data_IF_520633602998
#
_entry.id   IF_520633602998
#
_cell.length_a   1.000
_cell.length_b   1.000
_cell.length_c   1.000
_cell.angle_alpha   90.00
_cell.angle_beta   90.00
_cell.angle_gamma   90.00
#
_symmetry.space_group_name_H-M   'P 1'
#
loop_
_entity.id
_entity.type
_entity.pdbx_description
1 polymer ?
#
# COMPACT_ATOMS: atom_id res chain seq x y z
N UNK A 1 38.56 -23.38 40.31
CA UNK A 1 38.78 -22.16 39.43
C UNK A 1 38.18 -21.77 38.60
N UNK A 2 37.27 -21.07 38.40
CA UNK A 2 36.32 -21.01 37.48
C UNK A 2 36.97 -20.53 36.10
N UNK A 3 37.01 -21.06 35.19
CA UNK A 3 37.06 -20.43 33.83
C UNK A 3 36.23 -20.06 33.26
N UNK A 4 37.23 -18.22 33.00
CA UNK A 4 35.92 -17.23 32.47
C UNK A 4 35.66 -17.73 31.14
N UNK A 5 34.27 -17.83 30.85
CA UNK A 5 33.48 -18.10 29.46
C UNK A 5 34.08 -16.97 28.45
N UNK A 6 34.44 -17.10 27.68
CA UNK A 6 35.08 -15.79 26.60
C UNK A 6 33.51 -15.33 26.70
N UNK A 7 33.29 -14.06 26.55
CA UNK A 7 31.72 -13.40 26.30
C UNK A 7 32.18 -12.87 24.90
N UNK A 8 31.15 -13.36 23.78
CA UNK A 8 30.73 -12.89 22.72
C UNK A 8 30.50 -11.51 22.79
N UNK A 9 30.73 -10.76 22.21
CA UNK A 9 29.85 -9.48 22.12
C UNK A 9 28.86 -9.33 21.30
N UNK A 10 28.36 -8.66 22.24
CA UNK A 10 26.72 -8.13 21.63
C UNK A 10 26.45 -8.19 20.37
N UNK A 11 27.23 -7.51 19.48
CA UNK A 11 26.67 -6.90 18.01
C UNK A 11 26.72 -8.25 17.29
N UNK A 12 27.87 -9.12 17.42
CA UNK A 12 28.17 -10.67 16.84
C UNK A 12 27.07 -11.54 17.47
N UNK A 13 26.22 -11.77 18.38
CA UNK A 13 25.17 -12.13 18.39
C UNK A 13 23.90 -11.52 18.01
N UNK A 14 23.67 -10.05 17.70
CA UNK A 14 22.55 -9.60 17.22
C UNK A 14 22.67 -9.81 15.44
N UNK A 15 23.87 -9.68 14.85
CA UNK A 15 23.87 -10.45 13.57
C UNK A 15 23.48 -11.91 13.19
N UNK A 16 24.57 -12.43 14.17
CA UNK A 16 24.00 -14.21 14.41
C UNK A 16 22.80 -14.16 14.60
N UNK A 17 21.84 -13.40 14.78
CA UNK A 17 20.05 -13.64 14.70
C UNK A 17 19.24 -13.27 14.05
N UNK A 18 20.50 -12.37 13.57
CA UNK A 18 19.23 -11.23 12.05
C UNK A 18 19.44 -12.22 11.07
N UNK A 19 20.74 -13.42 11.36
CA UNK A 19 20.64 -13.96 9.75
C UNK A 19 20.02 -15.78 10.10
N UNK A 20 19.13 -15.71 11.43
CA UNK A 20 18.17 -16.83 11.64
C UNK A 20 16.70 -16.40 10.84
N UNK A 21 16.35 -17.13 10.12
CA UNK A 21 15.00 -17.38 9.30
C UNK A 21 14.00 -18.11 9.86
N UNK A 22 14.29 -18.93 10.78
CA UNK A 22 13.19 -20.33 11.28
C UNK A 22 12.83 -19.90 12.79
N UNK A 23 11.71 -20.03 13.54
CA UNK A 23 11.36 -19.60 14.11
C UNK A 23 11.88 -20.65 15.31
N UNK A 24 11.73 -21.85 15.02
CA UNK A 24 12.23 -22.83 16.08
C UNK A 24 13.25 -22.36 16.38
N UNK A 25 14.56 -22.21 15.75
CA UNK A 25 15.68 -21.56 16.17
C UNK A 25 16.05 -20.63 16.76
N UNK A 26 15.03 -19.76 16.51
CA UNK A 26 14.98 -18.37 17.09
C UNK A 26 14.66 -18.58 18.37
N UNK A 27 13.22 -19.80 18.44
CA UNK A 27 12.89 -19.66 19.97
C UNK A 27 13.88 -20.57 21.01
N UNK A 28 14.73 -21.63 20.48
CA UNK A 28 15.72 -22.54 20.68
C UNK A 28 16.46 -21.01 21.54
N UNK A 29 17.23 -20.48 20.52
CA UNK A 29 18.11 -18.69 20.71
C UNK A 29 17.60 -18.32 21.94
N UNK A 30 16.32 -17.66 21.79
CA UNK A 30 15.89 -17.18 23.20
C UNK A 30 15.72 -17.73 24.40
N UNK A 31 16.23 -18.81 24.50
CA UNK A 31 15.93 -19.63 25.60
C UNK A 31 17.73 -20.00 25.85
N UNK A 32 18.37 -19.67 25.55
CA UNK A 32 20.16 -20.27 25.62
C UNK A 32 20.57 -19.05 26.79
N UNK A 33 20.23 -17.41 26.79
CA UNK A 33 20.86 -16.81 27.66
C UNK A 33 19.68 -15.75 27.83
N UNK A 34 20.17 -14.35 28.73
CA UNK A 34 19.11 -13.17 28.79
C UNK A 34 19.77 -12.39 27.12
N UNK A 35 21.51 -12.68 26.75
CA UNK A 35 21.83 -11.35 25.65
C UNK A 35 21.59 -12.67 24.43
N UNK A 36 21.23 -13.57 23.83
CA UNK A 36 20.28 -14.23 23.11
C UNK A 36 18.75 -13.51 22.94
N UNK A 37 18.11 -13.96 24.58
CA UNK A 37 16.49 -13.57 24.48
C UNK A 37 15.99 -12.41 23.85
N UNK A 38 16.80 -11.17 24.14
CA UNK A 38 15.95 -9.88 23.60
C UNK A 38 15.92 -9.81 21.82
N UNK A 39 17.11 -10.00 21.25
CA UNK A 39 17.38 -9.54 19.87
C UNK A 39 16.21 -10.99 19.19
N UNK A 40 16.40 -12.46 19.54
CA UNK A 40 15.53 -13.09 19.24
C UNK A 40 13.89 -13.53 19.32
N UNK A 41 13.31 -12.58 20.19
CA UNK A 41 12.15 -12.29 20.53
C UNK A 41 11.47 -11.14 19.97
N UNK A 42 12.20 -9.93 19.53
CA UNK A 42 12.40 -8.91 18.77
C UNK A 42 11.83 -9.24 17.17
N UNK A 43 12.81 -10.61 17.16
CA UNK A 43 12.16 -11.40 15.84
C UNK A 43 10.80 -11.80 15.52
N UNK A 44 11.08 -12.71 16.43
CA UNK A 44 9.64 -13.99 16.88
C UNK A 44 8.46 -13.21 16.79
N UNK A 45 8.80 -11.77 17.55
CA UNK A 45 7.04 -11.26 18.02
C UNK A 45 7.06 -9.51 16.92
N UNK A 46 8.05 -9.59 16.21
CA UNK A 46 8.27 -8.44 14.91
C UNK A 46 6.68 -8.78 14.44
N UNK A 47 5.75 -9.86 14.08
CA UNK A 47 4.76 -9.27 13.62
C UNK A 47 3.47 -10.64 14.29
N UNK A 48 2.62 -9.74 14.23
CA UNK A 48 1.64 -10.11 15.25
C UNK A 48 0.04 -10.14 14.43
N UNK A 49 -0.62 -11.13 14.22
CA UNK A 49 -1.86 -11.41 13.48
C UNK A 49 -2.79 -11.89 14.68
N UNK A 50 -4.09 -11.04 14.56
CA UNK A 50 -5.02 -11.39 15.26
C UNK A 50 -6.18 -11.71 14.91
N UNK A 51 -7.14 -12.81 14.71
CA UNK A 51 -8.80 -12.79 13.88
C UNK A 51 -9.31 -13.03 15.05
N UNK A 52 -10.36 -12.33 14.63
CA UNK A 52 -11.34 -11.71 16.05
C UNK A 52 -12.98 -12.38 14.71
N UNK A 53 -13.77 -13.06 15.82
CA UNK A 53 -13.88 -13.70 16.53
C UNK A 53 -12.93 -14.75 15.82
N UNK A 54 -11.85 -15.28 16.16
CA UNK A 54 -11.21 -16.69 15.66
C UNK A 54 -12.56 -17.43 16.72
N UNK A 55 -12.97 -18.78 15.86
CA UNK A 55 -13.33 -20.05 16.50
C UNK A 55 -12.47 -20.96 17.80
N UNK A 56 -10.95 -20.28 17.26
CA UNK A 56 -10.30 -20.30 18.74
C UNK A 56 -10.48 -19.31 19.40
N UNK A 57 -10.81 -18.55 20.76
CA UNK A 57 -10.54 -17.26 21.43
C UNK A 57 -9.85 -18.06 22.51
N UNK A 58 -9.59 -18.94 22.85
CA UNK A 58 -8.27 -19.51 23.66
C UNK A 58 -6.77 -18.70 23.42
N UNK A 59 -6.44 -19.13 22.11
CA UNK A 59 -5.57 -18.34 21.40
C UNK A 59 -5.67 -17.05 21.54
N UNK A 60 -6.47 -16.43 21.63
CA UNK A 60 -6.18 -14.83 22.07
C UNK A 60 -6.48 -14.41 23.31
N UNK A 61 -7.05 -14.89 24.49
CA UNK A 61 -7.16 -15.23 25.65
C UNK A 61 -5.51 -15.87 26.37
N UNK A 62 -5.06 -16.84 25.93
CA UNK A 62 -3.13 -16.66 25.96
C UNK A 62 -2.20 -16.06 25.70
N UNK A 63 -2.76 -15.25 24.31
CA UNK A 63 -1.65 -13.99 23.81
C UNK A 63 -1.94 -12.81 25.10
N UNK A 64 -3.13 -12.51 25.54
CA UNK A 64 -3.58 -11.58 26.56
C UNK A 64 -3.25 -11.59 28.09
N UNK A 65 -3.33 -12.83 28.14
CA UNK A 65 -2.18 -13.54 29.33
C UNK A 65 -1.26 -13.15 29.10
N UNK A 66 -0.15 -13.75 28.51
CA UNK A 66 1.18 -13.70 27.84
C UNK A 66 1.62 -11.55 27.92
N UNK A 67 1.01 -11.36 27.21
CA UNK A 67 1.24 -9.66 26.98
C UNK A 67 0.95 -9.17 28.69
N UNK A 68 -0.39 -9.59 29.00
CA UNK A 68 -0.35 -9.36 30.65
C UNK A 68 1.02 -9.34 31.49
N UNK A 69 1.31 -10.71 31.31
CA UNK A 69 2.72 -11.16 32.37
C UNK A 69 3.77 -10.80 32.04
N UNK A 70 3.77 -10.17 30.65
CA UNK A 70 5.52 -10.01 29.88
C UNK A 70 4.87 -8.54 29.17
N UNK A 71 4.89 -7.66 29.38
CA UNK A 71 4.32 -6.48 28.92
C UNK A 71 5.64 -5.96 27.42
N UNK A 72 6.50 -5.91 27.68
CA UNK A 72 7.57 -5.90 27.26
C UNK A 72 7.60 -6.27 25.86
N UNK A 73 6.80 -7.25 25.66
CA UNK A 73 6.42 -8.38 24.32
C UNK A 73 6.02 -7.64 23.30
N UNK A 74 4.77 -6.67 23.73
CA UNK A 74 3.95 -5.84 22.71
C UNK A 74 4.99 -4.67 22.27
N UNK A 75 5.83 -4.06 23.28
CA UNK A 75 7.25 -2.69 22.46
C UNK A 75 7.83 -3.91 21.28
N UNK A 76 7.89 -5.34 21.17
CA UNK A 76 8.71 -5.59 19.67
C UNK A 76 7.60 -5.66 18.99
N UNK A 77 6.26 -5.72 18.78
CA UNK A 77 5.74 -5.11 17.49
C UNK A 77 5.91 -4.56 16.57
N UNK A 78 6.55 -4.39 15.50
CA UNK A 78 6.29 -3.60 14.38
C UNK A 78 4.70 -3.87 13.54
N UNK A 79 4.87 -4.89 12.98
CA UNK A 79 3.40 -5.18 12.04
C UNK A 79 2.43 -6.03 12.89
N UNK A 80 1.51 -4.95 12.78
CA UNK A 80 -0.16 -5.70 13.67
C UNK A 80 -1.18 -5.66 12.38
N UNK A 81 -1.65 -7.04 11.95
CA UNK A 81 -2.63 -7.36 11.13
C UNK A 81 -3.83 -7.78 12.04
N UNK A 82 -4.82 -7.48 11.79
CA UNK A 82 -6.40 -7.42 12.80
C UNK A 82 -7.36 -8.15 11.63
N UNK A 83 -7.96 -9.60 11.64
CA UNK A 83 -8.80 -9.78 10.53
C UNK A 83 -10.15 -9.97 11.61
N UNK A 84 -11.15 -9.01 10.93
CA UNK A 84 -12.43 -8.44 11.74
C UNK A 84 -13.42 -9.90 11.05
N UNK A 85 -14.05 -10.76 11.88
CA UNK A 85 -15.12 -11.20 11.71
C UNK A 85 -16.51 -10.91 12.72
N UNK A 86 -17.40 -12.15 12.58
CA UNK A 86 -19.11 -11.27 12.49
C UNK A 86 -19.23 -10.87 13.94
N UNK A 87 -19.15 -11.48 15.28
CA UNK A 87 -19.49 -12.04 16.23
C UNK A 87 -18.11 -10.79 17.54
N UNK A 88 -18.32 -9.68 17.63
CA UNK A 88 -16.94 -9.18 18.51
C UNK A 88 -17.38 -9.08 19.79
N UNK A 89 -16.93 -9.65 20.51
CA UNK A 89 -17.07 -9.46 22.27
C UNK A 89 -15.71 -8.28 22.22
N UNK A 90 -16.44 -7.21 22.43
CA UNK A 90 -15.19 -5.91 22.19
C UNK A 90 -14.33 -5.66 23.23
N UNK A 91 -14.46 -5.86 24.65
CA UNK A 91 -13.61 -5.42 25.88
C UNK A 91 -12.74 -6.18 25.70
N UNK A 92 -12.51 -7.46 25.73
CA UNK A 92 -11.56 -8.21 25.64
C UNK A 92 -10.37 -7.34 24.79
N UNK A 93 -10.61 -7.05 23.53
CA UNK A 93 -9.57 -6.75 22.43
C UNK A 93 -9.35 -5.64 22.68
N UNK A 94 -9.94 -4.76 22.92
CA UNK A 94 -9.51 -3.33 23.03
C UNK A 94 -8.16 -3.07 24.64
N UNK A 95 -8.52 -3.96 25.43
CA UNK A 95 -7.50 -3.86 26.20
C UNK A 95 -6.40 -4.69 25.36
N UNK A 96 -6.23 -5.26 24.91
CA UNK A 96 -5.51 -6.14 23.93
C UNK A 96 -4.13 -5.07 23.16
N UNK A 97 -5.23 -4.78 22.26
CA UNK A 97 -4.37 -3.20 21.44
C UNK A 97 -3.81 -2.53 22.46
N UNK A 98 -4.24 -2.09 23.01
CA UNK A 98 -3.50 -1.08 23.99
C UNK A 98 -2.68 -1.41 24.56
N UNK A 99 -1.79 -2.84 24.41
CA UNK A 99 -0.36 -3.38 25.09
C UNK A 99 0.79 -2.88 23.44
N UNK A 100 0.07 -2.54 22.61
CA UNK A 100 1.09 -2.66 21.51
C UNK A 100 1.15 -0.94 21.13
N UNK A 101 2.56 -0.76 21.82
CA UNK A 101 3.12 1.07 21.69
C UNK A 101 4.08 1.13 20.77
N UNK A 102 4.05 0.28 20.26
CA UNK A 102 5.41 0.40 19.09
C UNK A 102 5.54 -0.23 17.16
N UNK A 103 3.91 -0.33 16.94
CA UNK A 103 3.42 -0.55 15.67
C UNK A 103 3.84 0.40 14.66
N UNK A 104 4.61 -0.29 13.67
CA UNK A 104 5.33 0.60 12.47
C UNK A 104 4.05 0.08 11.26
N UNK A 105 3.48 -0.80 11.59
CA UNK A 105 2.76 -0.72 10.02
C UNK A 105 1.02 -1.88 10.90
N UNK A 106 0.12 -1.50 10.51
CA UNK A 106 -0.89 -1.70 10.57
C UNK A 106 -1.81 -2.43 9.53
N UNK A 107 -2.46 -3.14 9.38
CA UNK A 107 -3.49 -4.25 8.82
C UNK A 107 -4.56 -4.12 8.95
N UNK A 108 -5.63 -3.89 8.70
CA UNK A 108 -6.91 -3.95 8.99
C UNK A 108 -7.69 -4.73 7.76
N UNK A 109 -8.53 -6.35 8.03
CA UNK A 109 -8.76 -6.81 6.99
C UNK A 109 -10.55 -7.44 7.27
N UNK A 110 -11.51 -7.48 6.40
CA UNK A 110 -12.72 -7.72 6.79
C UNK A 110 -12.62 -8.74 5.99
N UNK A 111 -12.91 -10.04 6.76
CA UNK A 111 -13.13 -11.44 6.53
C UNK A 111 -14.04 -11.73 5.32
N UNK A 112 -15.74 -11.27 6.23
CA UNK A 112 -16.77 -11.33 5.34
C UNK A 112 -16.99 -10.03 4.61
N UNK A 113 -17.05 -9.79 3.42
CA UNK A 113 -17.56 -8.21 2.65
C UNK A 113 -18.90 -7.90 2.89
N UNK A 114 -19.88 -8.57 3.17
CA UNK A 114 -21.86 -8.69 2.73
C UNK A 114 -22.08 -7.80 3.85
N UNK A 115 -21.42 -7.56 5.21
CA UNK A 115 -21.81 -6.93 6.13
C UNK A 115 -21.39 -5.79 7.50
N UNK A 116 -20.80 -5.50 6.97
CA UNK A 116 -19.26 -4.25 8.09
C UNK A 116 -19.54 -3.34 7.98
N UNK A 117 -20.42 -3.01 8.81
CA UNK A 117 -20.32 -1.35 8.77
C UNK A 117 -19.28 -1.17 10.20
N UNK A 118 -18.34 0.04 9.52
CA UNK A 118 -17.51 0.40 10.76
C UNK A 118 -18.84 0.59 11.97
N UNK A 119 -19.80 1.33 11.97
CA UNK A 119 -20.72 1.47 13.14
C UNK A 119 -20.88 0.51 13.89
N UNK A 120 -20.88 -1.11 13.41
CA UNK A 120 -21.32 -2.51 14.27
C UNK A 120 -19.56 -2.41 15.31
N UNK A 121 -18.58 -1.93 15.19
CA UNK A 121 -17.27 -2.13 16.02
C UNK A 121 -17.78 -1.20 17.46
N UNK A 122 -17.72 -1.83 18.66
CA UNK A 122 -17.74 -1.76 19.78
C UNK A 122 -16.70 -0.15 19.82
N UNK A 123 -17.36 0.96 20.96
CA UNK A 123 -16.89 2.28 21.31
C UNK A 123 -15.45 1.72 21.86
N UNK A 124 -15.18 0.89 22.82
CA UNK A 124 -14.12 0.44 23.51
C UNK A 124 -12.90 0.41 22.35
N UNK A 125 -13.66 -0.87 21.57
CA UNK A 125 -12.53 -1.05 20.40
C UNK A 125 -12.26 -0.29 19.41
N UNK A 126 -13.19 0.98 18.85
CA UNK A 126 -12.88 1.99 18.42
C UNK A 126 -11.10 3.12 18.84
N UNK A 127 -11.55 3.21 20.13
CA UNK A 127 -10.85 3.58 21.20
C UNK A 127 -9.62 3.42 20.70
N UNK A 128 -9.67 2.12 20.91
CA UNK A 128 -8.22 1.61 21.14
C UNK A 128 -7.45 1.67 19.69
N UNK A 129 -8.11 1.32 18.67
CA UNK A 129 -7.42 1.32 17.20
C UNK A 129 -7.54 2.51 16.76
N UNK A 130 -8.23 3.86 17.43
CA UNK A 130 -7.66 5.36 17.07
C UNK A 130 -6.50 5.58 18.27
N UNK A 131 -6.08 4.78 18.89
CA UNK A 131 -5.29 4.96 19.72
C UNK A 131 -3.31 4.59 18.61
N UNK A 132 -4.26 3.11 18.21
CA UNK A 132 -3.07 2.69 17.15
C UNK A 132 -2.63 3.82 15.88
N UNK A 133 -3.79 3.90 15.47
CA UNK A 133 -3.86 5.43 14.49
C UNK A 133 -2.75 6.65 15.40
N UNK A 134 -2.87 6.94 15.99
CA UNK A 134 -1.92 7.96 16.92
C UNK A 134 -0.30 7.68 16.86
N UNK A 135 -0.24 6.37 17.08
CA UNK A 135 1.31 6.19 17.13
C UNK A 135 2.02 6.65 16.34
N UNK A 136 2.96 7.47 17.31
CA UNK A 136 4.34 7.96 16.30
C UNK A 136 5.34 6.80 15.28
N UNK A 137 5.27 5.52 16.00
CA UNK A 137 5.81 5.00 14.91
C UNK A 137 5.16 4.53 13.72
N UNK A 138 3.90 4.77 13.47
CA UNK A 138 2.83 4.39 12.51
C UNK A 138 3.18 4.72 11.13
N UNK A 139 3.77 4.04 10.48
CA UNK A 139 4.07 4.77 8.97
C UNK A 139 3.46 3.73 7.87
N UNK A 140 2.80 3.05 8.29
CA UNK A 140 2.49 2.04 6.81
C UNK A 140 1.19 1.46 7.40
N UNK A 141 -0.07 1.80 6.92
CA UNK A 141 -1.35 1.53 7.01
C UNK A 141 -2.04 0.47 5.58
N UNK A 142 -2.79 -0.63 6.11
CA UNK A 142 -2.98 -1.26 5.06
C UNK A 142 -4.71 -1.57 5.06
N UNK A 143 -5.96 -1.08 4.73
CA UNK A 143 -7.16 -1.31 5.09
C UNK A 143 -7.44 -1.98 3.80
N UNK A 144 -8.22 -3.42 4.33
CA UNK A 144 -8.70 -4.06 3.11
C UNK A 144 -10.13 -4.07 3.96
N UNK A 145 -10.96 -3.05 4.33
CA UNK A 145 -12.20 -3.07 4.93
C UNK A 145 -12.57 -1.71 4.38
N UNK A 146 -14.15 -2.32 3.88
CA UNK A 146 -14.33 -1.37 2.74
C UNK A 146 -15.31 -0.25 3.77
N UNK A 147 -16.00 -0.45 4.78
CA UNK A 147 -16.70 0.93 5.72
C UNK A 147 -15.76 1.63 6.45
N UNK A 148 -14.57 1.85 6.55
CA UNK A 148 -13.31 2.35 7.66
C UNK A 148 -13.58 3.96 6.85
N UNK A 149 -13.71 4.77 8.11
CA UNK A 149 -14.16 6.16 8.33
C UNK A 149 -12.98 6.58 7.78
N UNK A 150 -12.71 7.35 6.69
CA UNK A 150 -11.41 7.86 5.97
C UNK A 150 -11.17 9.13 6.73
N UNK A 151 -11.90 10.14 7.37
CA UNK A 151 -11.61 10.69 8.08
C UNK A 151 -10.80 10.86 9.73
N UNK A 152 -10.58 9.46 10.30
CA UNK A 152 -9.85 9.24 10.89
C UNK A 152 -7.84 8.55 10.22
N UNK A 153 -7.91 8.67 9.02
CA UNK A 153 -6.67 9.18 8.25
C UNK A 153 -5.98 10.40 9.34
N UNK A 154 -6.35 11.68 9.38
CA UNK A 154 -5.80 12.79 9.75
C UNK A 154 -4.99 12.41 11.62
N UNK A 155 -5.33 11.08 12.41
CA UNK A 155 -4.71 10.78 13.00
C UNK A 155 -3.20 10.00 12.61
N UNK A 156 -3.29 9.81 11.82
CA UNK A 156 -1.76 9.59 11.48
C UNK A 156 -0.53 10.01 11.22
N UNK A 157 -0.18 11.12 12.09
CA UNK A 157 0.77 12.23 11.53
C UNK A 157 2.06 12.06 10.71
N UNK A 158 2.37 10.24 10.78
CA UNK A 158 4.02 10.07 10.29
C UNK A 158 3.30 8.76 9.53
N UNK A 159 2.15 8.61 8.64
CA UNK A 159 1.90 7.76 7.55
C UNK A 159 2.97 7.99 6.45
N UNK A 160 3.33 6.84 5.78
CA UNK A 160 4.34 7.23 4.67
C UNK A 160 3.80 6.00 3.50
N UNK A 161 2.54 4.69 4.11
CA UNK A 161 2.58 4.22 2.89
C UNK A 161 0.73 3.70 3.39
N UNK A 162 -0.15 4.11 2.43
CA UNK A 162 -1.15 4.00 2.55
C UNK A 162 -1.66 2.72 1.44
N UNK A 163 -1.97 1.36 1.88
CA UNK A 163 -2.58 0.65 0.92
C UNK A 163 -4.22 0.35 1.49
N UNK A 164 -5.04 0.68 0.16
CA UNK A 164 -6.16 0.72 0.06
C UNK A 164 -7.13 -0.80 -0.52
N UNK A 165 -7.45 -2.03 -0.41
CA UNK A 165 -7.82 -2.99 -1.15
C UNK A 165 -9.25 -2.81 -0.90
N UNK A 166 -10.07 -2.96 -1.88
CA UNK A 166 -11.34 -3.37 -1.84
C UNK A 166 -11.64 -4.48 -2.97
N UNK A 167 -12.07 -5.44 -2.20
CA UNK A 167 -12.35 -6.93 -2.81
C UNK A 167 -13.92 -6.38 -3.79
N UNK A 168 -14.11 -6.40 -4.71
CA UNK A 168 -14.99 -6.02 -5.54
C UNK A 168 -16.08 -6.99 -5.42
N UNK A 169 -16.58 -7.32 -5.04
CA UNK A 169 -17.76 -8.48 -4.32
C UNK A 169 -19.21 -8.46 -4.49
N UNK A 170 -19.51 -6.81 -4.64
CA UNK A 170 -20.74 -6.68 -5.73
C UNK A 170 -20.39 -5.32 -6.42
N UNK A 171 -21.21 -5.16 -7.11
CA UNK A 171 -21.48 -4.55 -8.14
C UNK A 171 -22.59 -3.95 -8.02
N UNK A 172 -23.89 -4.90 -6.82
CA UNK A 172 -24.83 -4.39 -6.97
C UNK A 172 -25.16 -3.31 -5.94
N UNK A 173 -24.77 -3.26 -5.11
CA UNK A 173 -24.61 -2.00 -4.19
C UNK A 173 -24.52 -0.96 -4.73
N UNK A 174 -25.35 -0.31 -5.19
CA UNK A 174 -26.18 1.06 -5.85
C UNK A 174 -25.37 1.70 -4.63
N UNK A 175 -24.10 2.80 -4.90
CA UNK A 175 -23.27 3.62 -4.24
C UNK A 175 -24.01 4.94 -4.15
N UNK A 176 -25.46 4.76 -4.23
CA UNK A 176 -26.58 6.40 -4.09
C UNK A 176 -26.78 6.35 -2.69
N UNK A 177 -26.26 7.60 -2.16
CA UNK A 177 -26.77 8.13 -0.84
C UNK A 177 -26.15 7.34 0.39
N UNK A 178 -25.40 7.20 1.06
CA UNK A 178 -24.69 6.32 2.06
C UNK A 178 -24.54 7.87 2.57
N UNK A 179 -25.44 8.87 3.55
CA UNK A 179 -24.71 9.92 3.77
C UNK A 179 -23.65 9.31 4.99
N UNK A 180 -22.77 10.49 4.71
CA UNK A 180 -21.30 10.84 5.54
C UNK A 180 -21.76 10.17 6.68
N UNK A 181 -21.10 9.12 7.29
CA UNK A 181 -21.55 8.93 8.59
C UNK A 181 -20.52 9.53 9.79
N UNK A 182 -22.00 10.38 10.80
CA UNK A 182 -21.40 11.35 11.72
C UNK A 182 -20.91 11.18 12.03
N UNK A 183 -19.64 11.75 12.02
CA UNK A 183 -18.36 11.05 13.06
C UNK A 183 -18.49 11.33 14.48
N UNK A 184 -19.22 10.01 14.82
CA UNK A 184 -19.41 9.73 16.31
C UNK A 184 -18.51 10.57 17.62
N UNK A 185 -19.02 11.24 18.34
CA UNK A 185 -17.92 12.05 18.77
C UNK A 185 -17.35 11.01 20.17
N UNK A 186 -17.10 9.90 19.55
CA UNK A 186 -16.48 8.82 20.58
C UNK A 186 -15.52 9.05 21.90
N UNK A 187 -14.49 10.70 21.53
CA UNK A 187 -13.94 11.08 22.69
C UNK A 187 -14.33 12.44 22.54
N UNK A 188 -14.78 12.80 23.69
CA UNK A 188 -14.99 14.15 23.98
C UNK A 188 -13.54 14.78 23.79
N UNK A 189 -13.16 16.01 23.08
CA UNK A 189 -12.51 16.70 23.38
C UNK A 189 -11.47 17.17 23.49
N UNK A 190 -11.40 16.63 25.36
CA UNK A 190 -10.18 16.53 26.59
C UNK A 190 -9.40 15.91 26.16
N UNK A 191 -8.95 14.94 25.55
CA UNK A 191 -7.76 14.07 25.72
C UNK A 191 -6.98 13.59 24.49
N UNK A 192 -7.29 14.61 23.31
CA UNK A 192 -6.04 14.13 22.40
C UNK A 192 -4.98 15.35 22.47
N UNK A 193 -3.89 14.93 22.08
CA UNK A 193 -2.77 15.71 22.14
C UNK A 193 -3.20 16.90 21.25
N UNK A 194 -2.60 18.24 21.32
CA UNK A 194 -2.90 19.45 20.62
C UNK A 194 -1.87 18.92 19.59
N UNK A 195 -2.55 19.35 18.32
CA UNK A 195 -2.20 19.42 17.02
C UNK A 195 -1.51 20.55 16.45
N UNK A 196 -1.43 21.51 17.55
CA UNK A 196 -0.64 22.09 17.36
C UNK A 196 0.78 22.22 17.50
N UNK A 197 1.68 22.09 15.71
CA UNK A 197 2.84 22.02 15.49
C UNK A 197 3.43 20.51 15.09
N UNK A 198 2.15 20.06 15.46
CA UNK A 198 2.24 18.36 14.61
C UNK A 198 2.71 18.76 12.94
N UNK A 199 3.68 18.27 12.15
CA UNK A 199 4.23 18.18 10.95
C UNK A 199 2.86 17.43 10.50
N UNK A 200 2.76 17.53 9.73
CA UNK A 200 2.24 17.21 8.21
C UNK A 200 2.76 16.17 7.36
N UNK A 201 1.73 15.03 8.10
CA UNK A 201 2.39 13.42 7.48
C UNK A 201 2.40 13.50 6.49
N UNK A 202 3.95 12.97 5.45
CA UNK A 202 4.20 13.20 3.98
C UNK A 202 3.70 11.76 3.75
N UNK A 203 2.93 11.28 2.97
CA UNK A 203 2.49 10.37 2.17
C UNK A 203 3.65 9.93 1.47
N UNK A 204 4.25 8.81 0.87
CA UNK A 204 5.14 8.37 0.30
C UNK A 204 4.95 7.67 -0.99
N UNK A 205 3.76 6.61 -0.37
CA UNK A 205 3.37 5.70 -1.38
C UNK A 205 1.69 5.38 -1.13
N UNK A 206 0.53 5.46 -1.78
CA UNK A 206 -0.40 5.25 -1.79
C UNK A 206 -1.07 3.72 -3.23
N UNK A 207 -2.04 3.22 -2.62
CA UNK A 207 -1.97 1.66 -3.55
C UNK A 207 -2.98 1.66 -3.37
N UNK A 208 -4.28 2.89 -4.19
CA UNK A 208 -6.02 2.52 -3.77
C UNK A 208 -6.39 1.74 -5.19
N UNK A 209 -6.22 0.73 -5.45
CA UNK A 209 -7.28 -0.15 -6.03
C UNK A 209 -8.96 0.08 -6.12
N UNK A 210 -9.16 1.06 -5.95
CA UNK A 210 -10.37 1.55 -5.95
C UNK A 210 -10.74 3.10 -6.44
N UNK A 211 -10.72 3.53 -7.28
CA UNK A 211 -11.63 5.67 -7.42
C UNK A 211 -12.56 5.42 -6.31
N UNK A 212 -13.68 4.90 -5.34
CA UNK A 212 -14.35 5.35 -4.50
C UNK A 212 -12.64 5.27 -2.80
N UNK A 213 -12.16 4.65 -2.93
CA UNK A 213 -11.20 4.32 -2.03
C UNK A 213 -10.11 6.01 -2.07
N UNK A 214 -9.56 6.26 -3.36
CA UNK A 214 -9.47 7.02 -3.27
C UNK A 214 -10.24 8.50 -3.49
N UNK A 215 -11.06 8.88 -3.64
CA UNK A 215 -12.10 9.63 -3.52
C UNK A 215 -12.04 9.79 -1.68
N UNK A 216 -12.18 9.04 -1.10
CA UNK A 216 -12.29 9.19 0.15
C UNK A 216 -11.13 9.47 0.91
N UNK A 217 -9.84 9.06 0.09
CA UNK A 217 -8.60 9.54 0.69
C UNK A 217 -8.22 11.36 0.19
N UNK A 218 -8.69 11.51 -0.99
CA UNK A 218 -8.66 12.78 -1.35
C UNK A 218 -9.92 14.23 -0.55
N UNK A 219 -10.27 13.74 -0.29
CA UNK A 219 -11.79 14.01 0.69
C UNK A 219 -10.80 14.39 1.78
N UNK A 220 -10.35 13.08 2.19
CA UNK A 220 -9.51 13.25 3.63
C UNK A 220 -8.59 14.38 3.46
N UNK A 221 -7.76 14.32 2.71
CA UNK A 221 -6.29 15.08 2.38
C UNK A 221 -7.07 16.62 1.92
N UNK A 222 -8.21 17.12 1.50
CA UNK A 222 -8.27 18.39 1.49
C UNK A 222 -9.69 19.15 2.28
N UNK A 223 -10.06 18.17 3.63
CA UNK A 223 -10.23 18.57 4.80
C UNK A 223 -9.03 20.41 5.62
N UNK A 224 -9.69 20.66 5.89
CA UNK A 224 -9.40 22.01 6.17
C UNK A 224 -7.85 21.64 7.74
N UNK A 225 -8.53 20.36 8.67
CA UNK A 225 -8.02 20.08 9.30
C UNK A 225 -6.82 18.34 9.36
N UNK A 226 -6.69 18.64 7.94
CA UNK A 226 -6.04 17.21 7.34
C UNK A 226 -4.75 17.35 7.50
N UNK A 227 -4.26 15.89 8.26
CA UNK A 227 -2.82 16.34 8.80
C UNK A 227 -2.05 15.42 7.36
N UNK A 228 -2.35 14.65 6.36
CA UNK A 228 -1.82 14.14 5.41
C UNK A 228 -1.56 14.89 4.25
N UNK A 229 -0.82 14.99 3.75
CA UNK A 229 -0.29 15.35 2.34
C UNK A 229 0.00 14.61 1.45
N UNK A 230 -0.44 14.68 0.12
CA UNK A 230 -0.08 14.12 -1.08
C UNK A 230 1.08 14.79 -1.92
N UNK A 231 1.49 16.18 -1.52
CA UNK A 231 2.88 16.81 -1.88
C UNK A 231 4.00 15.99 -2.28
N UNK A 232 4.08 14.82 -1.51
CA UNK A 232 5.46 14.32 -1.39
C UNK A 232 5.22 13.26 -1.95
N UNK A 233 4.06 12.30 -2.65
CA UNK A 233 3.61 11.25 -3.21
C UNK A 233 4.57 10.79 -4.27
N UNK A 234 5.43 9.55 -4.05
CA UNK A 234 6.30 9.09 -4.96
C UNK A 234 6.25 8.00 -5.70
N UNK A 235 5.13 7.37 -5.35
CA UNK A 235 4.36 5.77 -5.61
C UNK A 235 2.97 5.93 -5.85
N UNK A 236 2.02 6.65 -6.55
CA UNK A 236 0.60 5.83 -7.28
C UNK A 236 0.14 4.82 -7.49
N UNK A 237 -0.66 3.32 -6.80
CA UNK A 237 -1.55 2.79 -7.65
C UNK A 237 -2.51 2.69 -7.80
N UNK A 238 -3.12 2.76 -8.66
CA UNK A 238 -4.97 3.17 -8.96
C UNK A 238 -5.72 2.31 -10.00
N UNK A 239 -6.58 1.97 -9.75
CA UNK A 239 -7.50 1.36 -10.56
C UNK A 239 -8.49 2.00 -11.19
N UNK A 240 -8.96 2.16 -12.65
CA UNK A 240 -9.85 2.81 -13.42
C UNK A 240 -10.62 1.90 -13.81
N UNK A 241 -12.08 2.13 -13.63
CA UNK A 241 -13.08 1.44 -13.80
C UNK A 241 -13.89 2.05 -14.66
N UNK A 242 -14.00 3.81 -14.32
CA UNK A 242 -14.98 4.41 -15.59
C UNK A 242 -14.50 5.52 -15.74
N UNK A 243 -15.34 6.23 -16.17
CA UNK A 243 -15.00 7.73 -16.39
C UNK A 243 -14.97 9.39 -15.58
N UNK A 244 -15.59 8.77 -14.55
CA UNK A 244 -15.80 9.58 -12.89
C UNK A 244 -13.87 8.90 -12.53
N UNK A 245 -13.69 7.89 -12.34
CA UNK A 245 -12.48 7.71 -11.83
C UNK A 245 -11.19 8.30 -12.52
N UNK A 246 -11.57 8.77 -13.82
CA UNK A 246 -10.64 9.48 -14.59
C UNK A 246 -10.28 10.97 -14.05
N UNK A 247 -11.38 11.43 -13.42
CA UNK A 247 -11.38 12.83 -12.74
C UNK A 247 -10.42 12.94 -11.67
N UNK A 248 -10.74 11.74 -10.73
CA UNK A 248 -10.11 11.74 -9.28
C UNK A 248 -8.83 11.60 -9.53
N UNK A 249 -8.47 10.24 -10.22
CA UNK A 249 -6.86 10.51 -10.23
C UNK A 249 -6.37 11.78 -10.41
N UNK A 250 -6.96 12.44 -12.03
CA UNK A 250 -6.22 13.51 -12.03
C UNK A 250 -6.23 14.57 -11.03
N UNK A 251 -6.91 14.79 -10.40
CA UNK A 251 -7.08 15.59 -8.87
C UNK A 251 -6.12 14.87 -7.80
N UNK A 252 -5.88 13.49 -7.70
CA UNK A 252 -4.77 13.26 -7.21
C UNK A 252 -3.22 13.86 -7.94
N UNK A 253 -3.49 13.27 -9.41
CA UNK A 253 -2.07 13.59 -9.94
C UNK A 253 -1.34 15.24 -9.70
N UNK A 254 -2.69 16.20 -9.68
CA UNK A 254 -2.50 17.06 -9.72
C UNK A 254 -1.93 17.76 -8.45
N UNK A 255 -2.64 16.83 -7.33
CA UNK A 255 -1.80 17.12 -5.73
C UNK A 255 -0.04 16.64 -5.86
N UNK A 256 0.10 15.48 -6.79
CA UNK A 256 1.53 14.93 -6.34
C UNK A 256 2.03 15.14 -7.21
N UNK A 257 2.12 16.29 -8.39
CA UNK A 257 2.53 16.33 -9.54
C UNK A 257 3.92 16.54 -9.13
N UNK A 258 4.34 17.65 -8.13
CA UNK A 258 5.88 17.69 -8.16
C UNK A 258 7.01 16.66 -7.79
N UNK A 259 6.30 15.71 -6.86
CA UNK A 259 7.02 14.53 -6.51
C UNK A 259 6.55 13.23 -7.05
N UNK A 260 5.76 12.94 -8.10
CA UNK A 260 5.14 11.72 -8.12
C UNK A 260 6.29 11.43 -9.34
N UNK A 261 6.89 9.97 -8.70
CA UNK A 261 8.04 9.28 -9.52
C UNK A 261 7.30 7.77 -10.11
N UNK A 262 6.66 7.63 -9.64
CA UNK A 262 5.83 6.24 -9.70
C UNK A 262 4.45 5.82 -9.81
N UNK A 263 3.82 5.68 -11.31
CA UNK A 263 2.49 5.68 -11.43
C UNK A 263 2.18 4.33 -12.25
N UNK A 264 1.29 3.77 -11.54
CA UNK A 264 0.54 2.53 -11.84
C UNK A 264 -0.93 2.70 -12.01
N UNK A 265 -1.05 2.19 -13.42
CA UNK A 265 -2.84 2.46 -14.08
C UNK A 265 -3.15 1.08 -14.17
N UNK A 266 -4.20 0.59 -13.11
CA UNK A 266 -5.00 -0.24 -13.62
C UNK A 266 -6.20 0.05 -14.62
N UNK A 267 -6.67 -0.49 -15.71
CA UNK A 267 -7.73 0.15 -16.76
C UNK A 267 -8.76 -1.07 -16.88
N UNK A 268 -9.42 -0.60 -16.62
CA UNK A 268 -10.92 -2.10 -17.09
C UNK A 268 -11.86 -0.93 -18.39
N UNK A 269 -12.06 -1.13 -19.17
CA UNK A 269 -12.48 -0.10 -20.36
C UNK A 269 -14.43 -1.11 -20.52
N UNK A 270 -14.43 -2.21 -19.81
CA UNK A 270 -15.33 -2.79 -19.48
C UNK A 270 -17.03 -2.32 -19.62
N UNK A 271 -16.63 -1.15 -19.17
CA UNK A 271 -18.42 -0.61 -19.00
C UNK A 271 -18.78 0.42 -19.78
N UNK A 272 -17.81 1.88 -20.13
CA UNK A 272 -18.33 2.66 -21.12
C UNK A 272 -18.25 2.32 -22.58
N UNK A 273 -19.19 2.61 -23.33
CA UNK A 273 -19.34 2.84 -24.78
C UNK A 273 -18.52 4.15 -25.37
N UNK A 274 -18.59 4.80 -24.53
CA UNK A 274 -17.99 6.75 -24.91
C UNK A 274 -16.50 6.48 -25.21
N UNK A 275 -15.48 7.28 -25.80
CA UNK A 275 -14.17 7.52 -25.64
C UNK A 275 -14.08 7.76 -24.06
N UNK A 276 -13.17 7.21 -23.04
CA UNK A 276 -12.81 7.60 -22.30
C UNK A 276 -11.78 8.67 -22.35
N UNK A 277 -12.16 9.79 -21.22
CA UNK A 277 -11.33 10.99 -21.38
C UNK A 277 -10.08 10.45 -21.10
N UNK A 278 -9.50 11.54 -21.63
CA UNK A 278 -8.07 11.30 -21.48
C UNK A 278 -7.55 11.65 -20.19
N UNK A 279 -6.37 10.99 -19.60
CA UNK A 279 -5.74 11.39 -18.02
C UNK A 279 -4.43 12.00 -18.88
N UNK A 280 -4.35 13.13 -17.87
CA UNK A 280 -3.06 14.13 -18.62
C UNK A 280 -1.64 13.64 -17.90
N UNK A 281 -1.27 13.56 -18.23
CA UNK A 281 0.31 13.60 -17.08
C UNK A 281 1.08 14.99 -17.95
N UNK A 282 0.43 15.73 -17.86
CA UNK A 282 1.78 16.98 -18.49
C UNK A 282 2.25 17.54 -16.68
N UNK A 283 1.49 17.60 -15.49
CA UNK A 283 1.91 18.36 -14.72
C UNK A 283 2.92 17.41 -14.35
N UNK A 284 3.02 15.79 -14.35
CA UNK A 284 4.36 15.19 -13.80
C UNK A 284 5.77 14.70 -14.63
N UNK A 285 6.30 16.09 -14.34
CA UNK A 285 7.67 16.38 -14.88
C UNK A 285 8.86 15.64 -14.24
N UNK A 286 8.39 14.76 -12.70
CA UNK A 286 9.78 14.27 -11.97
C UNK A 286 8.64 12.26 -12.50
N UNK A 287 8.03 12.30 -13.21
CA UNK A 287 7.85 10.59 -13.94
C UNK A 287 8.87 10.13 -14.46
N UNK A 288 9.75 9.08 -13.16
CA UNK A 288 10.79 7.89 -14.00
C UNK A 288 9.71 6.96 -14.75
N UNK A 289 8.87 6.09 -13.99
CA UNK A 289 7.61 4.93 -14.09
C UNK A 289 7.03 4.73 -14.57
N UNK A 290 6.11 4.62 -15.63
CA UNK A 290 5.09 4.94 -15.75
C UNK A 290 4.58 3.14 -15.89
N UNK A 291 3.68 2.79 -15.48
CA UNK A 291 2.83 1.41 -15.22
C UNK A 291 1.58 1.37 -16.27
N UNK A 292 0.93 0.77 -17.03
CA UNK A 292 0.13 0.50 -17.81
C UNK A 292 -0.44 -0.95 -17.65
N UNK A 293 -1.53 -1.26 -16.69
CA UNK A 293 -2.01 -2.23 -16.99
C UNK A 293 -3.78 -2.53 -17.06
N UNK A 294 -4.29 -3.73 -18.66
CA UNK A 294 -5.32 -3.81 -18.77
C UNK A 294 -5.98 -4.50 -18.40
N UNK A 295 -7.50 -4.55 -18.20
CA UNK A 295 -8.51 -5.67 -17.78
C UNK A 295 -9.11 -5.32 -19.07
N UNK A 296 -9.06 -6.31 -19.92
CA UNK A 296 -9.83 -5.79 -21.26
C UNK A 296 -10.69 -7.55 -21.68
N UNK A 297 -11.78 -7.16 -22.15
CA UNK A 297 -12.68 -7.84 -22.83
C UNK A 297 -11.75 -7.77 -24.71
N UNK A 298 -12.13 -9.05 -25.46
CA UNK A 298 -11.31 -8.97 -26.65
C UNK A 298 -11.45 -7.76 -27.56
N UNK A 299 -13.13 -7.43 -27.10
CA UNK A 299 -13.60 -7.09 -28.74
C UNK A 299 -12.99 -5.23 -28.26
N UNK A 300 -12.68 -5.07 -27.20
CA UNK A 300 -12.06 -3.13 -26.59
C UNK A 300 -10.57 -3.41 -26.61
N UNK A 301 -9.47 -4.11 -27.48
CA UNK A 301 -8.32 -3.89 -27.44
C UNK A 301 -7.93 -2.68 -28.19
N UNK A 302 -8.43 -2.60 -29.86
CA UNK A 302 -8.43 -1.02 -29.98
C UNK A 302 -8.29 -0.11 -29.24
N UNK A 303 -9.41 -0.35 -28.85
CA UNK A 303 -9.53 1.19 -27.60
C UNK A 303 -8.78 1.21 -26.49
N UNK A 304 -7.87 0.48 -26.14
CA UNK A 304 -7.02 0.71 -24.91
C UNK A 304 -5.99 1.11 -25.88
N UNK A 305 -5.03 0.51 -27.26
CA UNK A 305 -4.61 1.20 -27.96
C UNK A 305 -4.29 2.50 -28.39
N UNK A 306 -5.75 3.19 -28.82
CA UNK A 306 -6.01 4.38 -28.99
C UNK A 306 -6.05 5.49 -27.48
N UNK A 307 -6.44 4.21 -26.55
CA UNK A 307 -6.34 5.22 -25.16
C UNK A 307 -5.10 5.31 -24.60
N UNK A 308 -4.13 4.17 -24.81
CA UNK A 308 -2.59 4.56 -24.22
C UNK A 308 -2.13 5.28 -25.18
N UNK A 309 -2.39 5.78 -26.75
CA UNK A 309 -1.75 6.62 -27.67
C UNK A 309 -1.80 7.81 -27.21
N UNK A 310 -3.15 8.20 -26.44
CA UNK A 310 -3.63 9.52 -25.87
C UNK A 310 -2.60 10.01 -24.88
N UNK A 311 -2.61 8.94 -23.96
CA UNK A 311 -1.75 9.09 -23.05
C UNK A 311 -0.24 9.83 -22.80
N UNK A 312 -0.03 8.57 -23.56
CA UNK A 312 1.71 8.82 -24.08
C UNK A 312 1.71 10.38 -24.48
N UNK A 313 0.88 10.74 -25.39
CA UNK A 313 0.88 12.22 -26.14
C UNK A 313 0.82 13.31 -25.09
N UNK A 314 -0.12 12.61 -24.02
CA UNK A 314 -0.22 14.00 -22.85
C UNK A 314 1.60 13.98 -21.82
N UNK A 315 2.70 13.28 -21.65
CA UNK A 315 3.56 13.06 -21.50
C UNK A 315 4.50 14.77 -21.42
N UNK A 316 4.96 15.40 -20.59
CA UNK A 316 5.77 16.76 -20.52
C UNK A 316 6.93 16.54 -21.63
N UNK A 317 7.24 17.28 -22.38
CA UNK A 317 8.61 17.44 -22.60
C UNK A 317 9.56 18.66 -22.41
N UNK A 318 10.36 18.84 -21.66
CA UNK A 318 10.86 17.46 -21.04
C UNK A 318 10.39 17.02 -20.40
N UNK A 319 10.64 15.34 -20.26
CA UNK A 319 10.80 14.41 -19.23
C UNK A 319 11.87 13.48 -18.44
N UNK A 320 11.66 12.53 -17.59
CA UNK A 320 12.57 11.89 -17.14
C UNK A 320 12.00 10.78 -17.24
N UNK A 321 11.28 10.20 -17.97
CA UNK A 321 10.74 8.65 -18.10
C UNK A 321 11.83 7.56 -18.49
N UNK A 322 11.90 7.18 -17.45
CA UNK A 322 12.74 5.83 -17.81
C UNK A 322 12.21 4.64 -18.35
N UNK A 323 10.56 4.39 -17.68
CA UNK A 323 10.39 2.99 -18.03
C UNK A 323 9.22 3.02 -18.40
N UNK A 324 8.51 2.62 -19.55
CA UNK A 324 7.48 2.33 -19.66
C UNK A 324 6.93 0.75 -19.70
N UNK A 325 5.92 0.27 -18.80
CA UNK A 325 5.45 -0.82 -19.11
C UNK A 325 3.90 -1.04 -19.09
N UNK A 326 3.56 -1.74 -20.44
CA UNK A 326 2.49 -1.91 -21.07
C UNK A 326 1.97 -3.49 -20.78
N UNK A 327 0.89 -3.54 -19.98
CA UNK A 327 0.86 -5.17 -19.90
C UNK A 327 -0.60 -5.34 -19.99
N UNK A 328 -1.34 -5.85 -21.30
CA UNK A 328 -2.42 -6.17 -21.38
C UNK A 328 -2.60 -8.04 -21.40
N UNK A 329 -3.57 -8.46 -21.37
CA UNK A 329 -3.87 -9.67 -21.49
C UNK A 329 -3.92 -9.91 -22.59
N UNK A 330 -3.21 -11.31 -23.69
CA UNK A 330 -2.89 -11.58 -24.91
C UNK A 330 -4.04 -12.63 -25.61
N UNK A 331 -4.25 -11.19 -26.30
CA UNK A 331 -5.71 -11.88 -27.63
C UNK A 331 -5.07 -11.72 -28.70
N UNK A 332 -3.99 -12.89 -29.49
CA UNK A 332 -3.64 -13.28 -30.22
C UNK A 332 -4.57 -13.34 -31.54
N UNK A 333 -5.24 -12.47 -32.01
CA UNK A 333 -6.07 -12.45 -33.38
C UNK A 333 -5.90 -11.41 -34.15
N UNK A 334 -5.89 -10.11 -33.59
CA UNK A 334 -6.10 -8.73 -33.72
C UNK A 334 -4.22 -8.06 -34.17
N UNK A 335 -4.32 -8.34 -35.65
CA UNK A 335 -2.97 -7.28 -36.11
C UNK A 335 -3.53 -5.71 -35.17
N UNK A 336 -3.31 -5.64 -34.07
CA UNK A 336 -3.33 -3.89 -33.96
C UNK A 336 -2.60 -3.36 -34.52
N UNK A 337 -3.14 -2.64 -35.98
CA UNK A 337 -2.48 -1.70 -36.95
C UNK A 337 -1.91 -0.19 -35.78
N UNK A 338 -1.82 -0.55 -34.76
CA UNK A 338 -1.17 0.68 -33.83
C UNK A 338 -0.05 0.74 -32.60
N UNK A 339 0.25 -0.63 -32.85
CA UNK A 339 1.48 -1.10 -31.95
C UNK A 339 3.05 0.09 -32.21
N UNK A 340 3.02 -0.12 -33.56
CA UNK A 340 4.34 0.89 -34.53
C UNK A 340 3.58 3.16 -33.97
N UNK A 341 2.69 2.95 -33.75
CA UNK A 341 2.19 4.03 -33.09
C UNK A 341 2.86 4.12 -31.59
N UNK A 342 2.35 2.77 -30.60
CA UNK A 342 2.75 2.99 -29.43
C UNK A 342 4.57 3.24 -29.62
N UNK A 343 4.77 2.26 -30.40
CA UNK A 343 6.53 2.05 -30.15
C UNK A 343 7.42 3.29 -30.61
N UNK A 344 6.56 4.59 -31.44
CA UNK A 344 6.90 5.50 -32.50
C UNK A 344 6.82 6.52 -31.34
N UNK A 345 5.61 6.43 -30.59
CA UNK A 345 5.72 7.39 -29.07
C UNK A 345 6.64 7.02 -27.77
N UNK A 346 7.03 5.79 -27.64
CA UNK A 346 7.91 5.58 -26.34
C UNK A 346 9.06 5.71 -26.73
N UNK A 347 9.21 5.36 -28.23
CA UNK A 347 10.64 6.20 -28.76
C UNK A 347 11.23 7.47 -28.48
N UNK A 348 9.82 8.85 -29.30
CA UNK A 348 10.17 9.48 -28.42
C UNK A 348 9.99 10.30 -27.29
N UNK A 349 9.56 9.77 -26.40
CA UNK A 349 9.03 10.09 -25.23
C UNK A 349 10.42 9.65 -24.00
N UNK A 350 11.28 8.03 -24.59
CA UNK A 350 12.44 7.90 -23.66
C UNK A 350 13.57 8.03 -24.55
N UNK A 351 14.44 8.81 -24.88
CA UNK A 351 15.64 8.99 -25.22
C UNK A 351 16.21 7.61 -25.21
N UNK A 352 16.40 6.70 -26.10
CA UNK A 352 16.90 5.22 -26.14
C UNK A 352 16.79 4.21 -25.51
N UNK A 353 15.29 4.16 -26.35
CA UNK A 353 14.22 2.74 -25.87
C UNK A 353 15.43 1.22 -26.11
N UNK A 354 15.35 0.09 -24.77
CA UNK A 354 15.71 -1.01 -25.76
C UNK A 354 13.76 -1.40 -25.40
N UNK A 355 13.49 -2.06 -26.67
CA UNK A 355 12.62 -2.64 -26.52
C UNK A 355 12.44 -4.16 -25.78
N UNK A 356 12.13 -4.57 -24.41
CA UNK A 356 12.79 -5.84 -23.76
C UNK A 356 10.77 -6.62 -23.62
N UNK A 357 10.82 -6.91 -24.29
CA UNK A 357 9.41 -8.05 -24.74
C UNK A 357 9.78 -8.91 -23.81
N UNK A 358 9.15 -9.44 -22.75
CA UNK A 358 9.25 -10.90 -21.68
C UNK A 358 7.76 -10.79 -21.66
N UNK A 359 7.82 -12.19 -22.29
CA UNK A 359 6.73 -13.50 -21.83
C UNK A 359 6.92 -13.93 -20.54
N UNK A 360 5.98 -13.65 -19.99
CA UNK A 360 5.80 -13.85 -18.65
C UNK A 360 5.03 -14.62 -18.07
N UNK A 361 4.97 -16.14 -17.60
CA UNK A 361 3.65 -17.18 -17.80
C UNK A 361 3.96 -17.10 -16.20
N UNK A 362 3.26 -16.24 -15.61
CA UNK A 362 3.15 -16.37 -13.18
C UNK A 362 1.53 -17.71 -13.21
N UNK A 363 2.48 -18.84 -13.30
CA UNK A 363 2.26 -20.09 -12.54
C UNK A 363 0.72 -20.14 -12.33
N UNK A 364 -0.25 -19.51 -12.81
CA UNK A 364 -1.87 -20.13 -12.03
C UNK A 364 -2.51 -20.24 -13.95
N UNK A 365 -2.66 -21.34 -14.20
CA UNK A 365 -2.86 -21.60 -15.85
C UNK A 365 -3.54 -20.23 -17.17
N UNK A 366 -3.94 -20.59 -17.91
CA UNK A 366 -4.51 -19.41 -18.65
C UNK A 366 -5.42 -18.27 -18.05
N UNK A 367 -5.07 -16.86 -18.15
CA UNK A 367 -4.64 -16.24 -19.49
C UNK A 367 -3.12 -15.78 -19.13
N UNK A 368 -2.60 -16.15 -20.41
CA UNK A 368 -1.34 -15.38 -21.16
C UNK A 368 -1.26 -13.85 -20.62
N UNK A 369 0.03 -13.26 -20.33
CA UNK A 369 -0.02 -11.79 -20.72
C UNK A 369 0.98 -11.40 -21.21
N UNK A 370 0.65 -10.06 -21.65
CA UNK A 370 2.18 -9.94 -22.69
C UNK A 370 2.46 -8.64 -21.85
N UNK A 371 3.92 -8.51 -21.89
CA UNK A 371 4.75 -6.78 -21.01
C UNK A 371 5.49 -6.34 -21.54
N UNK A 372 5.32 -4.90 -22.31
CA UNK A 372 6.31 -4.59 -23.10
C UNK A 372 7.12 -3.54 -22.19
N UNK A 373 8.47 -4.12 -21.61
CA UNK A 373 9.13 -2.85 -21.01
C UNK A 373 10.05 -2.05 -21.94
N UNK A 374 9.96 -0.47 -21.79
CA UNK A 374 10.09 0.29 -22.48
C UNK A 374 11.18 0.71 -21.48
N UNK A 375 12.78 0.38 -21.50
CA UNK A 375 13.92 1.07 -20.45
C UNK A 375 14.64 1.82 -20.99
N UNK A 376 15.39 3.25 -20.63
CA UNK A 376 16.31 4.15 -20.98
C UNK A 376 17.52 3.09 -20.42
N UNK A 377 18.43 2.77 -21.80
CA UNK A 377 20.10 2.24 -21.25
C UNK A 377 20.56 3.36 -20.60
N UNK A 378 20.70 3.24 -19.66
CA UNK A 378 21.94 4.05 -19.13
C UNK A 378 23.33 3.79 -19.68
N UNK A 379 23.85 4.72 -20.27
CA UNK A 379 25.59 4.36 -20.81
C UNK A 379 26.46 4.58 -19.62
N UNK A 380 26.56 3.47 -19.35
CA UNK A 380 27.67 3.29 -18.24
C UNK A 380 29.08 3.07 -19.43
N UNK A 381 29.54 4.55 -19.65
CA UNK A 381 30.88 4.71 -20.53
C UNK A 381 31.71 4.46 -18.98
N UNK A 382 32.19 3.72 -19.20
CA UNK A 382 33.46 3.33 -17.96
C UNK A 382 34.32 4.11 -19.29
N UNK A 383 34.95 4.97 -18.74
CA UNK A 383 35.73 5.46 -18.99
C UNK A 383 37.23 5.44 -18.80
N UNK A 384 37.94 4.50 -19.65
CA UNK A 384 39.02 3.60 -19.05
C UNK A 384 40.16 4.60 -19.52
N UNK A 385 39.95 6.09 -19.00
CA UNK A 385 41.65 6.44 -18.76
C UNK A 385 43.34 5.39 -18.46
N UNK A 386 43.28 5.09 -19.83
CA UNK A 386 44.73 4.23 -20.32
C UNK A 386 45.39 5.64 -20.51
N UNK A 387 46.02 6.14 -19.38
CA UNK A 387 47.17 7.14 -20.09
C UNK A 387 48.44 6.11 -19.91
N UNK A 388 48.91 5.46 -20.94
CA UNK A 388 50.75 5.42 -20.75
C UNK A 388 50.82 6.49 -21.34
N UNK A 389 51.79 7.21 -21.01
CA UNK A 389 53.18 7.51 -21.05
C UNK A 389 53.96 8.43 -19.90
#
# INVERSE_FOLDING_TARGET
MASAVPHLPQEIINLIIQELSDDTTLKACSAVSSSFREPAQAILFYSITISFPSRDNKRNGELLAILTAHPGIGSYVRWLGLYLEDSFTAGFFASLLRRFTNVGGLRLISVYPLQKDWAILSGPFKAALLQLLCLPSLTRLDLDYPDFPFPYLRFCSRLKHLVIRRRLYDNRLKLEDTPEPALVPLLSAAGWPNTDGAQQGLLDSLDARSCYALRQVLAAVQHPSAMLSLACLRTLLVEILGETDIIEVQNCLALSAPSLRKLALHVSLNRSASPYPMLSLQPLAALQSLHVTFCLDMAKAARASTWVCGLLETIPMPNVLSTIVITAPVLFNVDIVDWGRIDYLSSRECHRTTLRQERSCKSCGPPFFWTHIYSNAATTTTSSNSQMT
#
